data_IF_298410966120
#
_entry.id   IF_298410966120
#
_cell.length_a   1.000
_cell.length_b   1.000
_cell.length_c   1.000
_cell.angle_alpha   90.00
_cell.angle_beta   90.00
_cell.angle_gamma   90.00
#
_symmetry.space_group_name_H-M   'P 1'
#
loop_
_entity.id
_entity.type
_entity.pdbx_description
1 polymer ?
#
# COMPACT_ATOMS: atom_id res chain seq x y z
N UNK A 1 12.09 11.47 -10.66
CA UNK A 1 12.69 11.12 -11.84
C UNK A 1 11.80 11.03 -12.70
N UNK A 2 11.60 12.05 -14.02
CA UNK A 2 10.52 11.80 -14.90
C UNK A 2 10.28 10.09 -15.33
N UNK A 3 9.27 9.82 -15.67
CA UNK A 3 8.74 8.31 -16.16
C UNK A 3 9.42 8.59 -17.81
N UNK A 4 9.99 7.54 -18.48
CA UNK A 4 10.04 7.20 -20.08
C UNK A 4 8.70 7.32 -20.52
N UNK A 5 8.54 7.79 -21.80
CA UNK A 5 7.13 7.56 -22.83
C UNK A 5 6.76 6.34 -22.23
N UNK A 6 7.84 5.36 -22.35
CA UNK A 6 7.33 3.71 -21.99
C UNK A 6 6.58 3.46 -20.66
N UNK A 7 7.40 4.19 -19.67
CA UNK A 7 7.05 4.11 -18.28
C UNK A 7 5.24 5.11 -17.75
N UNK A 8 5.48 6.32 -18.39
CA UNK A 8 4.19 7.07 -18.49
C UNK A 8 2.82 6.18 -19.45
N UNK A 9 3.13 5.80 -20.39
CA UNK A 9 1.99 5.08 -21.05
C UNK A 9 1.51 3.65 -19.72
N UNK A 10 2.59 2.83 -19.44
CA UNK A 10 2.33 1.79 -18.26
C UNK A 10 1.18 2.46 -17.19
N UNK A 11 2.22 3.60 -16.93
CA UNK A 11 1.21 3.55 -15.61
C UNK A 11 -0.16 4.12 -15.83
N UNK A 12 -0.44 4.70 -16.77
CA UNK A 12 -1.73 5.09 -17.26
C UNK A 12 -2.77 3.89 -17.49
N UNK A 13 -2.01 2.86 -18.27
CA UNK A 13 -2.78 1.48 -18.67
C UNK A 13 -2.99 0.87 -17.17
N UNK A 14 -2.43 1.25 -16.05
CA UNK A 14 -2.53 0.47 -15.11
C UNK A 14 -4.01 1.16 -14.12
N UNK A 15 -3.59 2.63 -14.15
CA UNK A 15 -4.84 3.69 -13.66
C UNK A 15 -6.16 3.21 -14.49
N UNK A 16 -6.04 2.64 -16.03
CA UNK A 16 -7.55 2.83 -16.59
C UNK A 16 -7.82 1.62 -16.52
N UNK A 17 -7.01 0.62 -16.34
CA UNK A 17 -7.17 -0.58 -15.96
C UNK A 17 -8.49 -0.95 -15.56
N UNK A 18 -9.50 -2.06 -15.70
CA UNK A 18 -10.72 -2.64 -14.93
C UNK A 18 -10.22 -3.60 -14.30
N UNK A 19 -10.59 -4.29 -13.18
CA UNK A 19 -10.45 -5.07 -12.65
C UNK A 19 -12.03 -6.31 -13.07
N UNK A 20 -11.84 -7.64 -13.24
CA UNK A 20 -13.14 -8.14 -12.87
C UNK A 20 -13.98 -8.29 -11.81
N UNK A 21 -14.88 -8.11 -11.98
CA UNK A 21 -16.07 -8.53 -10.52
C UNK A 21 -15.40 -9.81 -9.72
N UNK A 22 -15.33 -10.95 -10.44
CA UNK A 22 -15.00 -12.10 -9.66
C UNK A 22 -13.25 -11.71 -8.76
N UNK A 23 -12.24 -10.65 -9.27
CA UNK A 23 -11.32 -9.93 -8.53
C UNK A 23 -12.11 -9.83 -7.49
N UNK A 24 -12.69 -8.28 -7.72
CA UNK A 24 -13.28 -7.66 -6.46
C UNK A 24 -14.34 -8.40 -5.70
N UNK A 25 -15.15 -9.49 -6.04
CA UNK A 25 -16.18 -10.57 -4.98
C UNK A 25 -14.75 -11.24 -4.62
N UNK A 26 -13.56 -11.53 -4.39
CA UNK A 26 -12.59 -12.30 -3.21
C UNK A 26 -12.13 -10.97 -2.16
N UNK A 27 -11.74 -9.26 -2.71
CA UNK A 27 -11.82 -8.80 -1.41
C UNK A 27 -13.08 -8.15 -0.97
N UNK A 28 -12.65 -9.02 0.54
CA UNK A 28 -13.34 -8.67 1.75
C UNK A 28 -14.00 -7.22 2.06
N UNK A 29 -14.48 -6.93 3.13
CA UNK A 29 -14.97 -5.64 3.49
C UNK A 29 -16.27 -4.67 2.57
N UNK A 30 -16.68 -3.35 3.66
CA UNK A 30 -17.93 -2.94 3.22
C UNK A 30 -17.34 -1.70 1.87
N UNK A 31 -15.79 -1.31 1.55
CA UNK A 31 -15.62 -0.30 0.96
C UNK A 31 -16.64 -0.80 -0.36
N UNK A 32 -16.63 0.66 -1.51
CA UNK A 32 -16.86 0.63 -2.63
C UNK A 32 -16.00 0.20 -3.94
N UNK A 33 -16.59 -0.56 -4.90
CA UNK A 33 -16.21 -1.26 -6.14
C UNK A 33 -14.63 0.00 -6.37
N UNK A 34 -14.99 1.41 -6.60
CA UNK A 34 -14.05 2.22 -7.14
C UNK A 34 -12.86 2.65 -6.02
N UNK A 35 -13.07 1.78 -4.49
CA UNK A 35 -11.85 2.11 -3.58
C UNK A 35 -11.26 1.13 -3.66
N UNK A 36 -12.23 -0.26 -3.56
CA UNK A 36 -11.42 -1.56 -3.89
C UNK A 36 -10.61 -1.39 -5.22
N UNK A 37 -11.46 -1.14 -6.04
CA UNK A 37 -10.08 -0.95 -7.54
C UNK A 37 -8.84 -0.17 -7.30
N UNK A 38 -8.78 0.92 -6.66
CA UNK A 38 -7.83 2.00 -6.26
C UNK A 38 -6.82 1.17 -5.66
N UNK A 39 -6.88 0.66 -4.27
CA UNK A 39 -6.18 -0.14 -2.99
C UNK A 39 -5.26 -1.27 -4.30
N UNK A 40 -5.99 -1.71 -5.21
CA UNK A 40 -5.18 -2.91 -6.23
C UNK A 40 -4.61 -1.85 -7.30
N UNK A 41 -4.97 -0.98 -7.68
CA UNK A 41 -4.20 -0.37 -8.37
C UNK A 41 -3.14 0.73 -8.08
N UNK A 42 -2.77 0.94 -7.13
CA UNK A 42 -1.79 1.44 -6.15
C UNK A 42 -0.56 0.65 -5.72
N UNK A 43 -0.76 -0.65 -5.74
CA UNK A 43 0.20 -1.74 -5.54
C UNK A 43 0.49 -2.45 -6.97
N UNK A 44 -0.19 -2.46 -7.60
CA UNK A 44 0.11 -2.73 -9.65
C UNK A 44 1.61 -1.60 -9.86
N UNK A 45 1.15 -0.16 -9.85
CA UNK A 45 1.81 0.64 -10.40
C UNK A 45 3.23 0.39 -9.25
N UNK A 46 3.38 0.32 -8.04
CA UNK A 46 5.05 0.09 -7.30
C UNK A 46 5.33 -1.39 -7.96
N UNK A 47 4.45 -2.66 -8.78
CA UNK A 47 5.01 -3.64 -8.96
C UNK A 47 4.76 -3.49 -10.35
N UNK A 48 4.68 -2.44 -11.16
CA UNK A 48 5.08 -2.57 -12.27
C UNK A 48 6.81 -2.73 -12.72
N UNK A 49 6.87 -3.56 -13.77
CA UNK A 49 8.07 -3.80 -13.99
C UNK A 49 8.97 -2.29 -14.59
N UNK A 50 10.18 -2.24 -14.32
CA UNK A 50 11.04 -0.96 -14.99
C UNK A 50 12.33 -1.22 -13.78
N UNK A 51 13.12 -0.68 -15.39
CA UNK A 51 14.83 -0.53 -15.16
C UNK A 51 14.91 -0.10 -13.18
N UNK A 52 15.83 -0.60 -13.06
CA UNK A 52 16.15 -0.17 -11.68
C UNK A 52 15.05 -0.02 -10.53
N UNK A 53 13.93 -0.72 -10.89
CA UNK A 53 13.19 -0.78 -9.64
C UNK A 53 13.40 -2.12 -8.17
N UNK A 54 13.30 -1.63 -7.56
CA UNK A 54 13.49 -2.57 -6.40
C UNK A 54 12.17 -3.07 -5.95
N UNK A 55 11.15 -2.57 -5.96
CA UNK A 55 9.83 -2.60 -6.27
C UNK A 55 9.39 -3.87 -6.85
N UNK A 56 9.80 -4.10 -8.12
CA UNK A 56 9.51 -4.58 -9.45
C UNK A 56 9.79 -6.02 -9.08
N UNK A 57 10.58 -6.77 -8.27
CA UNK A 57 11.35 -7.84 -8.14
C UNK A 57 10.28 -8.84 -7.73
N UNK A 58 10.73 -10.05 -7.56
CA UNK A 58 9.72 -11.24 -7.53
C UNK A 58 8.92 -11.21 -5.51
N UNK A 59 9.67 -10.76 -5.03
CA UNK A 59 9.29 -10.32 -3.09
C UNK A 59 7.68 -9.78 -3.16
N UNK A 60 8.08 -8.53 -3.36
CA UNK A 60 6.87 -8.06 -2.79
C UNK A 60 5.60 -8.22 -3.83
N UNK A 61 5.78 -8.54 -5.69
CA UNK A 61 5.03 -8.91 -6.18
C UNK A 61 3.77 -9.70 -6.15
N UNK A 62 4.12 -10.28 -4.91
CA UNK A 62 2.94 -11.44 -4.25
C UNK A 62 1.86 -10.63 -3.50
N UNK A 63 2.15 -9.35 -3.02
CA UNK A 63 1.68 -9.05 -2.27
C UNK A 63 -0.08 -8.68 -2.84
N UNK A 64 -1.04 -8.98 -1.75
CA UNK A 64 -2.59 -9.10 -2.54
C UNK A 64 -3.47 -8.56 -1.23
N UNK A 65 -4.46 -7.77 -1.84
CA UNK A 65 -5.36 -7.26 -1.45
C UNK A 65 -6.19 -7.89 -0.98
N UNK A 66 -6.77 -8.15 0.23
CA UNK A 66 -7.96 -9.24 0.77
C UNK A 66 -9.29 -8.64 1.48
N UNK A 67 -8.49 -7.36 2.17
CA UNK A 67 -9.76 -6.53 2.82
C UNK A 67 -9.78 -5.73 2.51
N UNK A 68 -11.21 -4.56 2.43
CA UNK A 68 -10.77 -3.20 2.01
C UNK A 68 -12.04 -2.75 2.87
N UNK A 69 -12.07 -1.79 4.01
CA UNK A 69 -13.50 -1.64 5.08
C UNK A 69 -13.13 -0.32 5.38
N UNK A 70 -14.27 0.72 5.39
CA UNK A 70 -14.63 1.59 5.75
C UNK A 70 -14.92 1.89 6.95
N UNK A 71 -14.96 2.82 7.84
CA UNK A 71 -15.72 3.02 8.73
C UNK A 71 -16.02 4.74 9.33
N UNK A 72 -16.71 4.93 9.96
CA UNK A 72 -17.04 6.67 10.61
C UNK A 72 -15.32 7.00 11.37
N UNK A 73 -14.67 7.87 11.42
CA UNK A 73 -13.69 8.96 12.09
C UNK A 73 -14.10 9.36 13.24
N UNK A 74 -13.21 10.08 13.64
CA UNK A 74 -13.25 10.23 15.09
C UNK A 74 -13.66 11.63 15.38
N UNK A 75 -13.64 12.27 14.13
CA UNK A 75 -14.56 13.24 13.74
C UNK A 75 -15.46 13.68 12.93
N UNK A 76 -16.64 14.73 12.97
CA UNK A 76 -17.81 14.58 12.03
C UNK A 76 -17.58 14.10 10.91
N UNK A 77 -17.96 13.67 9.64
CA UNK A 77 -18.12 13.66 8.53
C UNK A 77 -16.51 13.17 8.27
N UNK A 78 -15.80 12.62 8.93
CA UNK A 78 -14.41 12.00 8.54
C UNK A 78 -14.41 10.16 8.45
N UNK A 79 -13.56 10.12 7.90
CA UNK A 79 -14.16 8.28 7.49
C UNK A 79 -12.28 7.79 7.76
N UNK A 80 -12.21 6.81 8.53
CA UNK A 80 -11.09 5.87 8.59
C UNK A 80 -11.23 4.46 7.25
N UNK A 81 -10.03 3.69 7.02
CA UNK A 81 -9.79 3.09 6.36
C UNK A 81 -8.76 2.22 6.78
N UNK A 82 -10.03 0.53 6.53
CA UNK A 82 -8.18 -0.66 7.01
C UNK A 82 -8.82 -1.15 5.47
N UNK A 83 -7.23 -1.41 5.22
CA UNK A 83 -7.02 -2.23 4.36
C UNK A 83 -6.02 -3.39 4.52
N UNK A 84 -6.45 -4.98 4.29
CA UNK A 84 -5.99 -5.56 4.63
C UNK A 84 -5.04 -6.12 3.27
N UNK A 85 -3.63 -6.28 3.40
CA UNK A 85 -2.66 -7.17 2.44
C UNK A 85 -2.15 -8.40 2.89
N UNK A 86 -2.17 -9.25 2.19
CA UNK A 86 -1.62 -10.78 2.87
C UNK A 86 -0.58 -11.40 1.39
N UNK A 87 0.65 -11.94 2.04
CA UNK A 87 1.58 -11.72 1.40
C UNK A 87 2.76 -13.16 2.14
N UNK A 88 3.02 -14.21 1.12
CA UNK A 88 3.86 -14.96 1.30
C UNK A 88 5.14 -14.74 0.90
N UNK A 89 5.63 -15.39 2.43
CA UNK A 89 7.28 -15.24 2.44
C UNK A 89 7.91 -16.02 1.73
N UNK A 90 8.72 -15.55 0.62
CA UNK A 90 9.41 -16.33 -0.46
C UNK A 90 11.28 -16.19 -0.43
N UNK A 91 11.77 -16.70 -0.62
CA UNK A 91 13.15 -16.85 -0.69
C UNK A 91 14.20 -15.24 -0.88
N UNK A 92 13.72 -14.42 -2.24
CA UNK A 92 13.45 -13.26 -2.66
C UNK A 92 13.75 -11.96 -1.44
N UNK A 93 12.64 -12.45 -0.26
CA UNK A 93 12.61 -11.70 0.52
C UNK A 93 13.41 -11.99 1.88
N UNK A 94 14.38 -12.40 1.98
CA UNK A 94 14.93 -13.39 2.95
C UNK A 94 16.70 -11.88 3.10
N UNK A 95 17.34 -12.19 4.41
CA UNK A 95 18.36 -11.87 4.50
C UNK A 95 19.61 -13.17 4.87
N UNK A 96 20.69 -12.50 5.14
CA UNK A 96 21.69 -13.49 5.22
C UNK A 96 21.40 -14.57 6.39
N UNK A 97 20.66 -14.49 7.09
CA UNK A 97 20.28 -15.37 8.34
C UNK A 97 18.94 -16.00 8.41
N UNK A 98 18.87 -16.33 6.66
CA UNK A 98 17.16 -17.18 6.32
C UNK A 98 16.04 -16.53 7.06
N UNK A 99 15.79 -15.04 7.12
CA UNK A 99 14.93 -14.62 7.82
C UNK A 99 14.62 -13.13 6.79
N UNK A 100 13.07 -12.86 6.88
CA UNK A 100 12.45 -11.83 6.28
C UNK A 100 13.49 -10.43 6.74
N UNK A 101 14.08 -10.06 5.47
CA UNK A 101 15.17 -8.87 5.73
C UNK A 101 14.15 -7.68 6.63
N UNK A 102 14.37 -6.90 7.44
CA UNK A 102 13.69 -5.80 8.20
C UNK A 102 13.61 -4.68 6.77
N UNK A 103 14.35 -4.33 5.67
CA UNK A 103 13.80 -3.49 4.75
C UNK A 103 13.03 -4.00 3.61
N UNK A 104 13.01 -5.22 3.62
CA UNK A 104 11.89 -5.60 2.90
C UNK A 104 10.39 -5.42 3.63
N UNK A 105 10.29 -5.33 5.08
CA UNK A 105 8.79 -5.55 5.68
C UNK A 105 8.63 -4.24 5.38
N UNK A 106 9.78 -3.00 5.89
CA UNK A 106 9.41 -1.84 5.29
C UNK A 106 8.56 -1.62 4.03
N UNK A 107 9.19 -1.91 3.19
CA UNK A 107 9.03 -1.82 1.70
C UNK A 107 7.63 -2.17 2.00
N UNK A 108 7.05 -3.37 1.87
CA UNK A 108 6.14 -3.93 1.72
C UNK A 108 4.81 -2.95 2.63
N UNK A 109 5.41 -2.65 3.73
CA UNK A 109 4.50 -1.38 4.29
C UNK A 109 4.16 -0.55 3.66
N UNK A 110 5.55 0.41 3.42
CA UNK A 110 5.02 1.82 2.43
C UNK A 110 4.47 1.61 1.52
N UNK A 111 4.44 0.34 0.40
CA UNK A 111 3.52 0.59 -0.49
C UNK A 111 2.32 0.04 -0.04
N UNK A 112 1.54 -0.63 1.03
CA UNK A 112 0.16 -1.20 1.14
C UNK A 112 -0.26 0.29 2.36
N UNK A 113 0.48 1.14 2.93
CA UNK A 113 0.04 2.45 3.34
C UNK A 113 -0.22 3.15 2.34
N UNK A 114 0.68 3.30 1.64
CA UNK A 114 0.36 4.12 0.91
C UNK A 114 -1.01 3.83 -0.46
N UNK A 115 -1.17 2.58 -0.28
CA UNK A 115 -2.16 2.45 -1.08
C UNK A 115 -3.22 2.75 -0.52
N UNK A 116 -3.66 2.41 1.08
CA UNK A 116 -4.88 2.65 2.44
C UNK A 116 -5.24 3.96 2.30
N UNK A 117 -4.03 5.09 1.89
CA UNK A 117 -4.21 6.68 1.61
C UNK A 117 -5.08 6.88 0.98
N UNK A 118 -4.60 6.54 -0.25
CA UNK A 118 -5.42 6.67 -1.90
C UNK A 118 -6.37 5.75 -2.17
N UNK A 119 -6.46 5.34 -1.10
CA UNK A 119 -8.22 4.63 -0.98
C UNK A 119 -8.97 5.31 -0.55
N UNK A 120 -8.40 5.61 0.91
CA UNK A 120 -9.57 6.45 1.86
C UNK A 120 -9.46 8.11 1.12
N UNK A 121 -8.69 8.63 0.43
CA UNK A 121 -8.90 9.81 -0.33
C UNK A 121 -9.60 9.54 -1.50
N UNK A 122 -10.11 8.85 -2.65
CA UNK A 122 -10.86 8.22 -3.22
C UNK A 122 -12.58 8.09 -2.44
N UNK A 123 -12.52 7.77 -1.29
CA UNK A 123 -13.49 7.65 -0.74
C UNK A 123 -14.08 8.63 -0.17
N UNK A 124 -13.35 9.68 0.04
CA UNK A 124 -13.66 10.71 0.34
C UNK A 124 -13.81 12.03 -0.44
N UNK A 125 -14.45 11.50 -1.68
CA UNK A 125 -13.91 11.81 -3.01
C UNK A 125 -13.36 12.69 -3.61
N UNK A 126 -11.99 12.27 -3.05
CA UNK A 126 -10.68 13.17 -3.92
C UNK A 126 -10.54 12.23 -5.00
N UNK A 127 -8.87 12.78 -5.41
CA UNK A 127 -8.39 12.44 -6.67
C UNK A 127 -7.94 10.91 -6.82
N UNK A 128 -8.09 10.05 -5.42
CA UNK A 128 -7.29 8.68 -4.96
C UNK A 128 -5.67 9.14 -4.73
N UNK A 129 -4.76 9.90 -4.16
CA UNK A 129 -3.75 10.76 -4.55
C UNK A 129 -3.01 9.91 -2.95
N UNK A 130 -1.90 8.92 -2.92
CA UNK A 130 -1.33 8.71 -1.90
C UNK A 130 -0.34 9.75 -1.14
N UNK A 131 0.35 10.61 -1.99
CA UNK A 131 0.80 11.73 -1.57
C UNK A 131 2.48 11.04 -2.04
N UNK A 132 3.44 11.88 -0.91
CA UNK A 132 4.49 11.10 -0.59
C UNK A 132 5.12 10.96 0.75
N UNK A 133 5.71 9.69 1.43
CA UNK A 133 5.86 9.07 2.30
C UNK A 133 7.47 10.39 3.15
N UNK A 134 6.97 10.73 4.21
CA UNK A 134 7.90 11.46 4.41
C UNK A 134 8.75 10.73 5.81
N UNK A 135 7.73 9.76 6.99
CA UNK A 135 8.69 8.93 7.80
C UNK A 135 7.65 7.88 7.66
N UNK A 136 8.62 6.82 8.19
CA UNK A 136 7.75 5.74 8.57
C UNK A 136 8.54 5.45 9.80
N UNK A 137 8.16 5.32 11.00
CA UNK A 137 8.63 4.53 12.14
C UNK A 137 8.14 2.98 12.29
N UNK A 138 9.56 1.83 12.64
CA UNK A 138 8.94 0.58 12.14
C UNK A 138 9.82 -0.10 13.71
N UNK A 139 8.69 -0.53 14.55
CA UNK A 139 8.69 -1.40 15.80
C UNK A 139 9.44 -2.91 15.31
N UNK A 140 10.19 -3.76 15.33
CA UNK A 140 10.41 -5.34 15.05
C UNK A 140 10.29 -6.14 16.13
N UNK A 141 9.04 -6.91 16.18
CA UNK A 141 8.73 -7.68 17.90
C UNK A 141 9.35 -9.15 17.29
N UNK A 142 9.29 -9.59 16.06
CA UNK A 142 9.95 -11.09 15.97
C UNK A 142 10.53 -11.32 14.12
N UNK A 143 11.30 -12.13 14.18
CA UNK A 143 11.83 -12.63 13.02
C UNK A 143 10.64 -13.47 12.30
N UNK A 144 10.36 -13.24 11.19
CA UNK A 144 9.87 -13.82 9.99
C UNK A 144 10.37 -14.94 8.96
N UNK A 145 9.97 -16.45 9.08
CA UNK A 145 10.86 -17.14 8.10
C UNK A 145 10.19 -17.26 6.84
N UNK A 146 11.03 -17.82 6.04
CA UNK A 146 10.62 -18.38 4.61
C UNK A 146 8.92 -19.36 4.81
N UNK A 147 8.28 -19.00 4.13
CA UNK A 147 6.92 -19.92 4.19
C UNK A 147 5.98 -19.21 4.76
N UNK A 148 6.05 -18.07 5.41
CA UNK A 148 5.18 -17.76 6.17
C UNK A 148 4.27 -17.07 5.56
N UNK A 149 3.21 -16.79 5.79
CA UNK A 149 2.12 -15.99 5.08
C UNK A 149 1.88 -14.48 6.22
N UNK A 150 2.35 -13.70 5.65
CA UNK A 150 2.11 -12.24 6.62
C UNK A 150 0.41 -11.53 6.62
N UNK A 151 0.14 -11.14 7.24
CA UNK A 151 -1.17 -10.11 7.11
C UNK A 151 -0.69 -9.13 7.53
N UNK A 152 -0.89 -7.61 6.33
CA UNK A 152 -0.72 -6.58 6.65
C UNK A 152 -1.80 -5.85 6.92
N UNK A 153 -2.16 -5.03 8.20
CA UNK A 153 -2.96 -4.52 8.59
C UNK A 153 -2.82 -2.92 8.68
N UNK A 154 -3.76 -2.19 7.52
CA UNK A 154 -2.96 -0.78 7.29
C UNK A 154 -4.49 -0.08 7.69
N UNK A 155 -4.29 0.69 8.97
CA UNK A 155 -5.75 1.58 9.45
C UNK A 155 -5.39 3.06 9.35
N UNK A 156 -5.75 3.62 8.82
CA UNK A 156 -5.77 5.35 8.17
C UNK A 156 -6.27 5.74 9.30
N UNK A 157 -5.59 6.59 10.08
CA UNK A 157 -6.01 7.76 11.40
C UNK A 157 -6.46 9.12 10.74
N UNK A 158 -5.78 9.68 10.14
CA UNK A 158 -5.89 10.98 9.24
C UNK A 158 -5.79 11.33 7.86
N UNK A 159 -6.02 11.28 7.05
CA UNK A 159 -6.01 11.93 5.62
C UNK A 159 -6.38 13.38 5.11
N UNK A 160 -5.54 14.21 5.73
CA UNK A 160 -6.07 15.47 4.98
C UNK A 160 -4.62 16.38 3.96
N UNK A 161 -5.32 17.38 3.50
CA UNK A 161 -4.64 17.99 2.32
C UNK A 161 -3.02 18.41 2.74
N UNK A 162 -2.76 18.67 4.25
CA UNK A 162 -1.46 18.94 4.40
C UNK A 162 -0.90 17.68 5.21
N UNK A 163 -1.42 16.82 5.95
CA UNK A 163 -1.01 15.30 6.69
C UNK A 163 -1.82 14.28 6.76
N UNK A 164 -0.88 13.32 6.60
CA UNK A 164 -1.81 12.15 5.95
C UNK A 164 -0.53 10.89 7.06
N UNK A 165 -1.76 10.34 7.89
CA UNK A 165 -1.47 9.27 8.80
C UNK A 165 -1.77 7.84 8.88
N UNK A 166 -0.63 6.82 8.96
CA UNK A 166 -1.66 5.30 8.70
C UNK A 166 -0.74 5.05 9.83
N UNK A 167 -1.61 3.55 10.47
CA UNK A 167 -0.85 2.75 11.03
C UNK A 167 -0.95 1.43 10.60
N UNK A 168 0.56 0.78 10.65
CA UNK A 168 0.47 -0.27 10.05
C UNK A 168 0.41 -1.97 11.23
N UNK A 169 0.59 -2.75 11.18
CA UNK A 169 0.97 -3.83 11.80
C UNK A 169 0.43 -5.38 10.83
N UNK A 170 1.82 -6.06 10.99
CA UNK A 170 2.03 -6.80 10.43
C UNK A 170 2.27 -8.58 11.26
N UNK A 171 1.54 -8.89 10.87
CA UNK A 171 1.10 -10.46 11.52
C UNK A 171 1.32 -11.24 10.89
N UNK A 172 2.25 -12.26 11.13
CA UNK A 172 2.70 -13.61 10.96
C UNK A 172 1.35 -14.67 11.37
N UNK A 173 0.61 -15.16 10.15
CA UNK A 173 -0.38 -15.82 10.77
C UNK A 173 0.43 -17.16 10.48
N UNK A 174 1.40 -18.11 9.97
CA UNK A 174 2.20 -18.96 10.28
C UNK A 174 2.38 -19.35 12.12
N UNK A 175 3.05 -18.75 12.24
CA UNK A 175 3.16 -18.72 13.82
C UNK A 175 2.41 -17.61 14.14
N UNK A 176 1.36 -16.70 14.48
CA UNK A 176 0.49 -16.53 14.88
C UNK A 176 0.26 -15.33 16.01
N UNK A 177 1.87 -14.41 15.54
CA UNK A 177 2.49 -13.35 15.96
C UNK A 177 2.75 -12.36 15.53
N UNK A 178 2.21 -10.47 16.11
CA UNK A 178 2.82 -9.75 15.38
C UNK A 178 4.45 -9.95 15.40
N UNK A 179 4.64 -9.60 14.13
CA UNK A 179 6.26 -9.16 13.47
C UNK A 179 6.58 -8.42 13.66
N UNK A 180 6.10 -7.13 13.15
CA UNK A 180 6.63 -5.61 13.35
C UNK A 180 5.10 -4.70 13.23
N UNK A 181 5.41 -3.43 13.78
CA UNK A 181 4.39 -2.31 13.98
C UNK A 181 4.83 -1.10 13.42
N UNK A 182 4.42 -0.33 12.47
CA UNK A 182 4.58 0.87 12.03
C UNK A 182 3.66 2.19 12.02
N UNK A 183 4.24 3.34 12.29
CA UNK A 183 3.54 4.31 12.02
C UNK A 183 4.18 5.09 10.86
N UNK A 184 3.40 5.13 10.02
CA UNK A 184 3.49 6.56 8.70
C UNK A 184 2.77 7.75 8.73
N UNK A 185 3.47 8.75 8.37
CA UNK A 185 3.15 10.04 8.21
C UNK A 185 3.99 10.52 6.62
N UNK A 186 3.09 10.80 6.25
CA UNK A 186 3.08 11.39 4.45
C UNK A 186 2.26 13.02 4.58
N UNK A 187 2.40 13.27 3.52
CA UNK A 187 2.47 14.56 2.61
C UNK A 187 1.78 14.57 1.29
N UNK A 188 0.95 15.77 1.19
CA UNK A 188 0.93 15.93 -0.63
C UNK A 188 1.45 16.40 -1.15
N UNK A 189 2.02 15.92 -2.52
CA UNK A 189 3.03 16.28 -3.27
C UNK A 189 2.63 17.59 -3.73
N UNK A 190 3.09 18.63 -3.95
CA UNK A 190 3.06 20.12 -5.23
C UNK A 190 2.98 19.40 -6.47
N UNK A 191 1.81 20.23 -7.25
CA UNK A 191 1.78 20.10 -8.61
C UNK A 191 3.24 20.06 -9.09
N UNK A 192 3.37 19.27 -10.35
CA UNK A 192 4.81 19.47 -11.09
C UNK A 192 4.73 21.01 -11.78
N UNK A 193 5.83 21.62 -11.46
CA UNK A 193 5.89 22.69 -12.33
C UNK A 193 6.04 22.95 -13.65
N UNK A 194 5.63 21.45 -14.16
CA UNK A 194 5.65 22.11 -15.71
C UNK A 194 4.07 21.87 -16.01
N UNK A 195 3.26 22.10 -14.91
CA UNK A 195 1.91 22.60 -15.42
C UNK A 195 1.19 24.00 -15.36
N UNK A 196 2.35 25.04 -14.34
CA UNK A 196 2.03 26.28 -14.30
C UNK A 196 2.78 27.50 -15.40
N UNK A 197 2.28 26.78 -16.59
CA UNK A 197 2.50 27.67 -17.42
C UNK A 197 1.34 27.59 -18.55
N UNK A 198 0.29 26.93 -18.33
CA UNK A 198 -0.69 26.88 -19.45
C UNK A 198 -2.20 27.97 -18.40
#
# INVERSE_FOLDING_TARGET
MPLDTAGHARYLAILHATYPDATLARIQGNAPRAVKELALKCLAIYHAPAPHCFAADAGTLRTAVTEVSLAPGPLEDTRVLTLVCELEVTDASLDRRDVVANAFIVTVIDECVSAAVAALDRAQGGPGMSGVTLSITTVFHNPVLTGSTLRLVNRTLEVAAETTSCRCEVWDLTQRRLAASAVFAGMQSSPPKSLARL
#
